data_IF_278879614414
#
_entry.id   IF_278879614414
#
_cell.length_a   1.000
_cell.length_b   1.000
_cell.length_c   1.000
_cell.angle_alpha   90.00
_cell.angle_beta   90.00
_cell.angle_gamma   90.00
#
_symmetry.space_group_name_H-M   'P 1'
#
loop_
_entity.id
_entity.type
_entity.pdbx_description
1 polymer ?
#
# COMPACT_ATOMS: atom_id res chain seq x y z
N UNK A 1 6.57 12.02 35.98
CA UNK A 1 6.37 10.94 34.32
C UNK A 1 4.94 10.81 34.21
N UNK A 2 4.36 11.43 32.95
CA UNK A 2 3.02 11.62 32.93
C UNK A 2 2.34 10.63 32.13
N UNK A 3 0.82 10.06 32.42
CA UNK A 3 0.65 8.89 31.53
C UNK A 3 -0.47 9.76 30.48
N UNK A 4 -0.14 9.63 29.84
CA UNK A 4 -0.98 10.08 28.76
C UNK A 4 -2.32 8.82 27.62
N UNK A 5 -3.46 9.35 28.06
CA UNK A 5 -4.50 8.20 27.53
C UNK A 5 -5.31 8.77 26.56
N UNK A 6 -5.83 7.72 25.58
CA UNK A 6 -6.63 7.79 24.23
C UNK A 6 -6.19 8.06 23.10
N UNK A 7 -6.73 8.31 22.07
CA UNK A 7 -5.58 8.82 20.96
C UNK A 7 -5.25 10.12 20.67
N UNK A 8 -3.77 10.02 19.82
CA UNK A 8 -3.30 11.05 20.05
C UNK A 8 -3.22 11.70 18.90
N UNK A 9 -4.22 12.95 18.01
CA UNK A 9 -3.54 13.15 17.02
C UNK A 9 -2.46 13.49 16.63
N UNK A 10 -1.99 12.79 15.09
CA UNK A 10 -0.73 13.26 14.32
C UNK A 10 -1.08 13.23 12.96
N UNK A 11 -0.01 13.54 12.81
CA UNK A 11 0.30 13.71 11.26
C UNK A 11 0.40 12.03 10.57
N UNK A 12 0.05 11.33 9.78
CA UNK A 12 0.36 10.22 8.86
C UNK A 12 1.39 9.81 8.14
N UNK A 13 2.27 8.69 8.75
CA UNK A 13 2.93 8.18 7.68
C UNK A 13 2.23 7.20 6.19
N UNK A 14 2.31 7.47 5.42
CA UNK A 14 1.73 6.89 4.61
C UNK A 14 2.97 6.49 3.31
N UNK A 15 2.24 4.93 3.04
CA UNK A 15 3.19 4.25 1.90
C UNK A 15 2.23 4.09 0.80
N UNK A 16 2.81 4.79 -0.51
CA UNK A 16 1.28 4.15 -1.77
C UNK A 16 2.26 3.35 -2.50
N UNK A 17 2.31 1.89 -2.93
CA UNK A 17 3.38 1.36 -4.03
C UNK A 17 1.99 0.91 -5.02
N UNK A 18 2.51 0.98 -6.19
CA UNK A 18 2.28 0.22 -7.59
C UNK A 18 2.84 0.26 -8.96
N UNK A 19 2.43 -0.69 -9.66
CA UNK A 19 3.01 -0.27 -11.42
C UNK A 19 3.35 0.58 -11.60
N UNK A 20 4.19 1.11 -12.55
CA UNK A 20 4.61 2.34 -12.93
C UNK A 20 3.28 2.56 -14.24
N UNK A 21 3.04 3.99 -14.14
CA UNK A 21 2.34 4.61 -14.56
C UNK A 21 0.67 4.77 -13.80
N UNK A 22 0.34 4.03 -13.21
CA UNK A 22 -0.66 4.18 -12.60
C UNK A 22 -1.07 5.53 -11.53
N UNK A 23 -0.40 6.15 -11.15
CA UNK A 23 -1.18 7.75 -11.12
C UNK A 23 -0.45 7.85 -10.02
N UNK A 24 0.54 7.35 -8.68
CA UNK A 24 1.61 7.55 -7.77
C UNK A 24 1.49 8.76 -7.24
N UNK A 25 2.43 9.84 -8.05
CA UNK A 25 2.80 10.85 -8.09
C UNK A 25 1.82 11.92 -7.88
N UNK A 26 0.49 11.70 -8.72
CA UNK A 26 -0.91 12.41 -8.96
C UNK A 26 -1.30 12.40 -8.17
N UNK A 27 -2.00 10.84 -7.23
CA UNK A 27 -2.31 10.64 -5.87
C UNK A 27 -2.01 11.41 -4.48
N UNK A 28 -0.61 11.36 -4.49
CA UNK A 28 0.13 12.32 -3.64
C UNK A 28 0.06 13.22 -3.52
N UNK A 29 0.10 14.26 -5.02
CA UNK A 29 -0.11 15.55 -5.20
C UNK A 29 -1.67 16.20 -4.46
N UNK A 30 -2.47 15.23 -4.06
CA UNK A 30 -3.77 15.73 -3.49
C UNK A 30 -3.86 15.73 -2.46
N UNK A 31 -2.70 15.47 -1.51
CA UNK A 31 -2.66 15.50 -0.48
C UNK A 31 -2.60 17.14 -0.01
N UNK A 32 -2.49 17.27 1.69
CA UNK A 32 -2.82 18.88 1.76
C UNK A 32 -1.17 19.55 2.18
N UNK A 33 -1.57 20.58 0.89
CA UNK A 33 -0.15 21.73 0.87
C UNK A 33 0.89 20.25 0.60
N UNK A 34 1.22 20.12 -0.49
CA UNK A 34 2.34 18.94 -0.74
C UNK A 34 3.76 19.83 -1.34
N UNK A 35 4.68 19.06 -0.45
CA UNK A 35 6.08 19.51 -1.17
C UNK A 35 6.97 18.18 -1.65
N UNK A 36 7.19 18.20 -2.56
CA UNK A 36 7.61 17.32 -3.28
C UNK A 36 9.28 16.87 -3.21
N UNK A 37 9.69 16.04 -2.30
CA UNK A 37 11.48 15.72 -2.95
C UNK A 37 11.68 14.31 -4.08
N UNK A 38 11.78 15.08 -5.38
CA UNK A 38 11.35 14.10 -6.49
C UNK A 38 13.07 13.62 -6.60
N UNK A 39 12.85 12.18 -6.70
CA UNK A 39 14.05 11.40 -6.53
C UNK A 39 14.73 10.83 -8.16
N UNK A 40 13.44 10.62 -8.63
CA UNK A 40 13.48 10.01 -10.06
C UNK A 40 13.30 11.08 -11.20
N UNK A 41 12.56 12.12 -11.03
CA UNK A 41 12.70 13.52 -12.01
C UNK A 41 11.02 13.29 -12.95
N UNK A 42 9.88 12.42 -11.92
CA UNK A 42 8.78 12.60 -12.80
C UNK A 42 7.45 13.57 -12.40
N UNK A 43 8.11 14.72 -11.51
CA UNK A 43 6.97 15.47 -11.59
C UNK A 43 7.24 16.62 -11.80
N UNK A 44 8.30 16.75 -13.15
CA UNK A 44 8.51 18.05 -13.97
C UNK A 44 7.28 18.11 -14.88
N UNK A 45 6.56 17.46 -15.09
CA UNK A 45 5.13 17.68 -15.71
C UNK A 45 4.26 18.17 -14.89
N UNK A 46 4.24 18.44 -13.95
CA UNK A 46 3.08 18.45 -12.86
C UNK A 46 3.36 19.97 -11.84
N UNK A 47 1.54 20.52 -12.03
CA UNK A 47 1.68 21.26 -11.24
C UNK A 47 2.10 21.35 -9.45
N UNK A 48 2.76 21.25 -9.41
CA UNK A 48 3.12 20.63 -7.67
C UNK A 48 4.64 21.58 -7.27
N UNK A 49 4.32 22.11 -6.07
CA UNK A 49 5.47 22.50 -5.19
C UNK A 49 6.80 21.50 -4.85
N UNK A 50 7.99 21.46 -5.25
CA UNK A 50 9.08 20.57 -5.24
C UNK A 50 10.27 21.21 -4.66
N UNK A 51 11.31 20.62 -4.08
CA UNK A 51 12.92 20.76 -3.47
C UNK A 51 13.47 20.88 -4.30
N UNK A 52 14.62 20.97 -4.97
CA UNK A 52 15.40 20.86 -6.09
C UNK A 52 15.80 19.71 -6.02
N UNK A 53 15.96 18.94 -7.40
CA UNK A 53 16.34 17.43 -7.66
C UNK A 53 17.03 17.14 -6.87
N UNK A 54 16.72 16.03 -5.91
CA UNK A 54 17.98 15.45 -5.34
C UNK A 54 19.05 14.71 -6.20
N UNK A 55 20.23 15.16 -5.81
CA UNK A 55 21.27 14.54 -6.74
C UNK A 55 22.13 13.34 -5.90
N UNK A 56 22.07 13.41 -4.35
CA UNK A 56 22.51 12.41 -3.42
C UNK A 56 21.73 12.10 -2.04
N UNK A 57 22.04 11.40 -1.32
CA UNK A 57 21.50 10.85 -0.35
C UNK A 57 21.08 11.78 0.71
N UNK A 58 22.50 12.71 0.37
CA UNK A 58 22.98 13.80 1.57
C UNK A 58 22.14 14.83 1.45
N UNK A 59 21.99 14.84 -0.19
CA UNK A 59 20.68 15.95 -0.54
C UNK A 59 19.32 15.84 -0.06
N UNK A 60 19.03 14.35 -0.03
CA UNK A 60 17.71 14.03 0.39
C UNK A 60 17.64 14.36 2.12
N UNK A 61 18.73 14.29 2.81
CA UNK A 61 18.46 14.43 3.81
C UNK A 61 18.58 15.35 4.44
N UNK A 62 19.68 16.72 3.52
CA UNK A 62 19.30 18.22 4.04
C UNK A 62 18.16 18.64 3.77
N UNK A 63 17.42 18.29 2.55
CA UNK A 63 15.76 18.48 1.94
C UNK A 63 14.53 18.02 3.39
N UNK A 64 15.17 17.07 3.71
CA UNK A 64 14.28 16.26 4.84
C UNK A 64 14.33 17.03 6.53
N UNK A 65 15.73 17.30 6.53
CA UNK A 65 16.23 18.53 7.90
C UNK A 65 15.92 20.01 7.51
N UNK A 66 15.58 20.36 6.12
CA UNK A 66 14.93 21.85 6.41
C UNK A 66 13.61 21.80 6.41
N UNK A 67 12.61 20.77 5.70
CA UNK A 67 11.18 20.39 6.19
C UNK A 67 11.04 20.50 7.86
N UNK A 68 11.71 19.40 8.38
CA UNK A 68 11.78 19.62 9.61
C UNK A 68 11.54 20.51 10.44
N UNK A 69 12.86 21.69 10.30
CA UNK A 69 13.45 22.36 10.74
C UNK A 69 12.26 23.94 10.39
N UNK A 70 11.26 23.67 9.68
CA UNK A 70 10.80 24.88 8.85
C UNK A 70 8.90 24.40 8.44
N UNK A 71 8.19 23.66 9.63
CA UNK A 71 7.11 23.15 9.44
C UNK A 71 5.94 23.71 8.86
N UNK A 72 6.42 25.30 8.97
CA UNK A 72 5.46 26.37 7.95
C UNK A 72 5.32 26.13 6.77
N UNK A 73 6.52 25.49 5.84
CA UNK A 73 6.43 25.07 4.88
C UNK A 73 5.68 24.08 4.08
N UNK A 74 5.30 23.61 4.33
CA UNK A 74 4.60 22.59 3.90
C UNK A 74 3.62 21.64 5.02
N UNK A 75 2.11 21.23 4.35
CA UNK A 75 1.77 20.21 5.23
C UNK A 75 1.45 18.81 4.93
N UNK A 76 2.51 18.42 4.08
CA UNK A 76 2.94 17.40 3.77
C UNK A 76 4.38 17.48 2.65
N UNK A 77 5.15 16.04 3.25
CA UNK A 77 6.35 15.84 2.27
C UNK A 77 6.34 14.64 1.70
N UNK A 78 6.47 14.68 0.68
CA UNK A 78 6.40 13.74 -0.72
C UNK A 78 7.65 13.37 -1.06
N UNK A 79 7.81 11.85 -0.81
CA UNK A 79 9.34 11.42 -1.38
C UNK A 79 8.95 10.25 -2.79
N UNK A 80 9.04 10.79 -3.85
CA UNK A 80 8.66 10.22 -4.86
C UNK A 80 9.68 10.10 -5.54
N UNK A 81 10.50 8.61 -5.50
CA UNK A 81 10.12 7.59 -5.12
C UNK A 81 11.04 6.83 -4.15
N UNK A 82 10.23 6.08 -2.89
CA UNK A 82 11.60 5.53 -1.76
C UNK A 82 12.48 5.15 -2.48
N UNK A 83 12.61 3.98 -3.46
CA UNK A 83 13.00 3.01 -4.27
C UNK A 83 13.86 3.80 -5.03
N UNK A 84 13.96 4.65 -5.72
CA UNK A 84 15.54 5.73 -6.10
C UNK A 84 16.17 6.40 -5.01
N UNK A 85 15.05 6.63 -3.96
CA UNK A 85 16.12 7.22 -2.77
C UNK A 85 17.13 5.80 -1.74
N UNK A 86 16.37 4.86 -1.94
CA UNK A 86 17.25 3.84 -1.44
C UNK A 86 18.17 3.49 -2.64
N UNK A 87 18.27 3.06 -3.80
CA UNK A 87 19.39 3.31 -4.88
C UNK A 87 20.65 4.84 -4.72
N UNK A 88 20.18 5.89 -3.92
CA UNK A 88 21.29 7.05 -3.56
C UNK A 88 21.63 6.45 -2.32
N UNK A 89 20.57 5.87 -1.50
CA UNK A 89 21.28 5.13 -0.37
C UNK A 89 22.56 4.13 -0.70
N UNK A 90 22.48 3.65 -1.50
CA UNK A 90 23.24 2.55 -1.65
C UNK A 90 24.43 2.75 -2.26
N UNK A 91 24.49 3.89 -2.91
CA UNK A 91 25.28 4.24 -3.68
C UNK A 91 26.40 5.30 -2.57
N UNK A 92 25.69 6.09 -1.73
CA UNK A 92 26.22 6.72 -0.67
C UNK A 92 27.29 5.59 0.43
N UNK A 93 26.63 4.55 0.50
CA UNK A 93 27.21 3.61 1.37
C UNK A 93 28.18 2.92 0.55
N UNK A 94 28.55 3.07 -1.04
CA UNK A 94 29.09 2.15 -1.49
C UNK A 94 30.62 3.58 -1.63
N UNK A 95 30.23 4.80 -1.96
CA UNK A 95 31.26 5.63 -2.10
C UNK A 95 32.08 5.99 -0.01
N UNK A 96 31.14 6.02 0.63
CA UNK A 96 31.76 6.57 1.85
C UNK A 96 32.67 4.85 2.96
N UNK A 97 32.48 3.96 1.67
CA UNK A 97 33.52 3.00 2.40
C UNK A 97 34.37 2.61 0.77
N UNK A 98 34.68 3.51 0.03
CA UNK A 98 35.51 3.42 -1.09
C UNK A 98 35.39 1.84 -1.86
N UNK A 99 33.63 1.51 -1.96
CA UNK A 99 33.77 0.15 -2.97
C UNK A 99 33.00 0.46 -4.27
N UNK A 100 33.20 -0.22 -5.08
CA UNK A 100 32.80 0.08 -6.44
C UNK A 100 31.38 -0.36 -6.02
N UNK A 101 30.87 -1.53 -5.40
CA UNK A 101 29.49 -1.84 -5.78
C UNK A 101 29.27 -2.64 -4.12
N UNK A 102 27.99 -2.49 -4.17
CA UNK A 102 26.97 -3.30 -2.65
C UNK A 102 27.75 -4.58 -2.40
N UNK A 103 28.43 -5.69 -3.27
CA UNK A 103 28.82 -6.78 -3.17
C UNK A 103 29.94 -6.95 -2.31
N UNK A 104 30.65 -5.56 -2.71
CA UNK A 104 32.19 -5.90 -2.31
C UNK A 104 32.17 -5.67 -0.63
N UNK A 105 31.51 -5.50 0.02
CA UNK A 105 31.50 -5.63 1.03
C UNK A 105 31.50 -6.49 1.61
N UNK A 106 31.61 -7.76 1.12
CA UNK A 106 31.34 -9.22 1.51
C UNK A 106 30.15 -9.66 2.85
N UNK A 107 30.06 -10.64 2.38
CA UNK A 107 29.25 -11.37 3.74
C UNK A 107 27.72 -10.50 4.02
N UNK A 108 27.38 -9.72 2.98
CA UNK A 108 26.04 -9.40 2.68
C UNK A 108 25.88 -7.61 3.50
N UNK A 109 27.49 -7.66 4.14
CA UNK A 109 27.89 -6.10 5.20
C UNK A 109 27.18 -4.92 4.59
N UNK A 110 27.15 -4.73 3.01
CA UNK A 110 26.88 -3.91 2.75
C UNK A 110 25.32 -3.51 2.56
N UNK A 111 24.45 -4.08 2.64
CA UNK A 111 22.97 -4.59 2.61
C UNK A 111 22.53 -3.62 4.35
N UNK A 112 23.72 -4.75 5.25
CA UNK A 112 23.32 -4.32 6.58
C UNK A 112 23.60 -2.85 6.42
N UNK A 113 24.30 -2.67 6.42
CA UNK A 113 24.73 -1.08 6.28
C UNK A 113 24.19 0.09 5.39
N UNK A 114 22.83 -0.05 4.85
CA UNK A 114 22.16 0.04 3.80
C UNK A 114 21.10 0.29 4.46
N UNK A 115 20.21 -0.95 5.23
CA UNK A 115 19.38 -1.17 6.10
C UNK A 115 19.41 0.33 7.23
N UNK A 116 20.94 -0.03 8.34
CA UNK A 116 20.88 1.12 9.29
C UNK A 116 20.57 2.40 8.85
N UNK A 117 21.44 2.62 7.11
CA UNK A 117 20.98 4.27 7.09
C UNK A 117 20.03 3.99 7.08
N UNK A 118 19.06 3.86 5.96
CA UNK A 118 17.41 4.02 5.82
C UNK A 118 16.81 4.07 7.53
N UNK A 119 17.13 3.37 8.66
CA UNK A 119 16.67 3.11 9.34
C UNK A 119 16.44 4.62 10.01
N UNK A 120 17.94 4.88 10.12
CA UNK A 120 18.11 6.62 10.64
C UNK A 120 17.35 7.61 9.70
N UNK A 121 16.80 7.37 8.65
CA UNK A 121 16.54 8.20 7.54
C UNK A 121 14.80 8.29 8.15
N UNK A 122 14.18 6.94 8.40
CA UNK A 122 12.53 6.80 8.53
C UNK A 122 12.89 7.52 9.97
N UNK A 123 13.86 7.36 10.57
CA UNK A 123 13.65 8.02 12.39
C UNK A 123 13.45 9.59 11.88
N UNK A 124 14.28 10.48 11.10
CA UNK A 124 13.92 11.68 10.96
C UNK A 124 12.58 11.93 10.24
N UNK A 125 12.16 11.04 9.29
CA UNK A 125 10.60 11.51 8.65
C UNK A 125 10.00 11.22 10.15
N UNK A 126 10.28 10.32 11.21
CA UNK A 126 9.13 10.36 12.32
C UNK A 126 9.27 11.33 13.03
N UNK A 127 10.25 12.31 12.66
CA UNK A 127 10.98 13.76 13.75
C UNK A 127 9.55 15.16 13.06
N UNK A 128 9.67 15.19 11.12
CA UNK A 128 9.04 15.43 10.67
C UNK A 128 7.34 14.96 10.66
N UNK A 129 7.41 13.72 10.64
CA UNK A 129 5.73 13.53 11.71
C UNK A 129 5.25 14.38 12.91
N UNK A 130 5.95 14.03 14.08
CA UNK A 130 6.20 14.86 15.10
C UNK A 130 5.96 16.34 14.78
N UNK A 131 6.66 17.23 13.80
CA UNK A 131 6.84 18.39 13.49
C UNK A 131 4.90 18.76 12.81
N UNK A 132 3.81 17.33 13.09
CA UNK A 132 2.64 17.89 12.50
C UNK A 132 2.85 17.71 10.97
N UNK A 133 3.15 17.03 10.35
CA UNK A 133 3.42 16.99 8.55
C UNK A 133 3.31 15.73 8.25
N UNK A 134 2.56 15.63 7.35
CA UNK A 134 2.40 14.13 6.73
C UNK A 134 3.38 13.64 5.75
N UNK A 135 3.84 12.20 6.07
CA UNK A 135 5.12 11.70 4.97
C UNK A 135 4.03 10.90 4.11
N UNK A 136 4.70 11.14 2.76
CA UNK A 136 3.77 10.14 2.01
C UNK A 136 5.25 9.65 1.02
N UNK A 137 5.24 7.89 1.10
CA UNK A 137 6.23 7.65 0.54
C UNK A 137 5.33 7.35 -0.57
N UNK A 138 6.02 7.34 -1.89
CA UNK A 138 5.54 6.44 -3.23
C UNK A 138 6.70 5.61 -3.17
N UNK A 139 6.47 4.34 -4.20
CA UNK A 139 7.44 3.55 -4.40
C UNK A 139 6.69 2.83 -5.85
N UNK A 140 7.44 1.98 -6.09
CA UNK A 140 7.13 0.92 -7.08
C UNK A 140 7.07 -0.40 -6.72
N UNK A 141 6.24 -1.14 -7.80
CA UNK A 141 6.12 -2.11 -7.19
C UNK A 141 6.52 -3.29 -8.20
N UNK A 142 6.61 -4.61 -7.71
CA UNK A 142 7.27 -5.34 -8.51
C UNK A 142 6.74 -7.08 -8.02
N UNK A 143 6.69 -7.73 -9.01
CA UNK A 143 5.79 -9.20 -9.33
C UNK A 143 7.55 -10.26 -8.53
N UNK A 144 7.24 -10.86 -7.59
CA UNK A 144 7.91 -12.16 -6.90
C UNK A 144 7.65 -13.18 -6.73
N UNK A 145 7.73 -14.45 -6.95
CA UNK A 145 7.98 -15.51 -6.06
C UNK A 145 7.64 -15.70 -4.84
N UNK A 146 6.54 -16.52 -4.31
CA UNK A 146 6.58 -16.43 -3.06
C UNK A 146 6.46 -17.66 -2.49
N UNK A 147 6.85 -18.44 -1.47
CA UNK A 147 6.90 -19.70 -0.93
C UNK A 147 6.48 -19.51 0.44
N UNK A 148 5.43 -20.17 0.52
CA UNK A 148 5.40 -20.59 2.27
C UNK A 148 5.84 -21.99 3.02
N UNK A 149 6.50 -21.29 4.30
CA UNK A 149 7.12 -22.95 4.46
C UNK A 149 5.70 -24.04 5.12
N UNK A 150 4.90 -23.84 4.98
CA UNK A 150 3.23 -24.37 5.32
C UNK A 150 2.45 -25.06 4.31
N UNK A 151 3.00 -24.08 3.18
CA UNK A 151 2.03 -24.87 1.93
C UNK A 151 3.05 -25.73 0.59
N UNK A 152 2.43 -26.15 -0.36
CA UNK A 152 3.01 -26.39 -1.06
C UNK A 152 3.05 -26.07 -2.41
N UNK A 153 4.32 -25.14 -3.18
CA UNK A 153 4.21 -24.56 -4.22
C UNK A 153 4.21 -23.04 -4.20
N UNK A 154 5.24 -22.32 -4.73
CA UNK A 154 5.60 -20.85 -5.30
C UNK A 154 4.05 -20.18 -5.92
N UNK A 155 3.70 -18.93 -5.51
CA UNK A 155 3.06 -18.50 -6.25
C UNK A 155 3.41 -16.82 -6.49
N UNK A 156 2.83 -15.92 -7.48
CA UNK A 156 3.23 -14.63 -7.46
C UNK A 156 2.63 -13.71 -6.70
N UNK A 157 3.65 -12.75 -6.38
CA UNK A 157 2.89 -11.81 -5.07
C UNK A 157 3.60 -10.54 -5.81
N UNK A 158 2.97 -9.11 -5.71
CA UNK A 158 3.47 -8.05 -5.66
C UNK A 158 4.33 -7.50 -4.39
N UNK A 159 4.91 -6.50 -4.51
CA UNK A 159 5.76 -6.05 -3.49
C UNK A 159 6.53 -4.88 -3.67
N UNK A 160 6.67 -4.61 -2.70
CA UNK A 160 7.85 -2.71 -3.10
C UNK A 160 8.84 -3.39 -3.17
N UNK A 161 8.98 -2.67 -4.72
CA UNK A 161 10.41 -2.43 -5.48
C UNK A 161 11.86 -2.19 -4.83
N UNK A 162 12.15 -3.01 -3.54
CA UNK A 162 13.18 -2.28 -2.37
C UNK A 162 13.96 -3.18 -1.64
N UNK A 163 14.97 -3.47 -1.40
CA UNK A 163 15.54 -4.55 -1.68
C UNK A 163 15.49 -5.63 -0.18
N UNK A 164 15.49 -6.86 -0.38
CA UNK A 164 14.52 -8.28 0.26
C UNK A 164 15.78 -9.17 -0.07
N UNK A 165 17.05 -9.02 -0.54
CA UNK A 165 17.90 -10.12 -0.09
C UNK A 165 18.07 -10.16 2.01
N UNK A 166 18.45 -11.44 2.09
CA UNK A 166 17.85 -11.45 3.57
C UNK A 166 18.68 -10.76 4.61
N UNK A 167 19.83 -10.19 3.90
CA UNK A 167 20.88 -9.21 4.62
C UNK A 167 20.46 -7.93 4.40
N UNK A 168 19.41 -7.45 3.40
CA UNK A 168 18.97 -5.76 2.77
C UNK A 168 17.82 -5.34 3.62
N UNK A 169 16.39 -5.64 4.04
CA UNK A 169 15.98 -6.14 5.01
C UNK A 169 14.82 -4.72 5.08
N UNK A 170 15.19 -3.46 4.10
CA UNK A 170 14.88 -2.32 3.48
C UNK A 170 13.06 -2.53 3.32
N UNK A 171 12.53 -2.98 2.81
CA UNK A 171 11.17 -3.48 2.58
C UNK A 171 10.89 -3.52 3.86
N UNK A 172 10.42 -4.48 4.84
CA UNK A 172 10.16 -5.08 6.32
C UNK A 172 10.18 -3.33 6.59
N UNK A 173 11.41 -3.13 6.94
CA UNK A 173 11.53 -1.94 7.56
C UNK A 173 10.78 -0.66 6.76
N UNK A 174 10.21 -0.57 6.13
CA UNK A 174 9.02 0.94 5.24
C UNK A 174 8.13 0.26 5.56
N UNK A 175 7.42 -1.07 6.07
CA UNK A 175 6.27 -1.67 5.97
C UNK A 175 5.87 -1.50 7.44
N UNK A 176 6.76 -1.86 8.26
CA UNK A 176 6.60 -1.52 9.47
C UNK A 176 6.25 -0.13 10.00
N UNK A 177 7.49 0.84 9.43
CA UNK A 177 7.25 1.92 10.00
C UNK A 177 5.90 2.66 9.66
N UNK A 178 5.25 2.55 8.68
CA UNK A 178 3.93 3.47 7.76
C UNK A 178 2.58 2.86 8.74
N UNK A 179 1.74 3.84 8.58
CA UNK A 179 0.72 3.28 9.49
C UNK A 179 -0.17 3.12 8.50
N UNK A 180 -0.31 3.43 7.12
CA UNK A 180 -0.68 3.30 5.96
C UNK A 180 -0.16 2.55 4.52
N UNK A 181 -0.14 1.02 4.78
CA UNK A 181 0.36 0.55 3.42
C UNK A 181 -0.36 0.21 2.32
N UNK A 182 -0.97 1.16 1.49
CA UNK A 182 -1.47 0.89 -0.14
C UNK A 182 -0.85 0.22 -1.02
N UNK A 183 -1.37 -0.51 -1.26
CA UNK A 183 -1.32 -1.55 -3.01
C UNK A 183 -2.29 -0.56 -3.95
N UNK A 184 -1.78 0.29 -4.87
CA UNK A 184 -2.38 0.61 -6.02
C UNK A 184 -2.39 -0.19 -7.29
N UNK A 185 -3.54 -0.66 -8.05
CA UNK A 185 -3.22 -1.73 -9.12
C UNK A 185 -4.67 -1.49 -10.09
N UNK A 186 -4.13 -1.85 -11.16
CA UNK A 186 -5.77 -2.23 -11.87
C UNK A 186 -6.08 -3.63 -11.97
N UNK A 187 -7.75 -3.27 -11.89
CA UNK A 187 -8.43 -4.53 -11.54
C UNK A 187 -8.77 -5.04 -13.01
N UNK A 188 -8.35 -6.13 -13.15
CA UNK A 188 -8.32 -7.19 -14.06
C UNK A 188 -8.96 -8.55 -13.92
N UNK A 189 -9.26 -8.65 -14.76
CA UNK A 189 -10.36 -9.74 -14.76
C UNK A 189 -9.92 -11.16 -16.00
N UNK A 190 -9.75 -12.29 -15.83
CA UNK A 190 -9.24 -13.33 -17.04
C UNK A 190 -10.71 -13.74 -17.32
N UNK A 191 -11.24 -13.04 -18.03
CA UNK A 191 -12.10 -14.07 -19.34
C UNK A 191 -11.54 -15.27 -19.95
N UNK A 192 -12.72 -16.30 -20.04
CA UNK A 192 -12.55 -17.49 -21.15
C UNK A 192 -12.85 -16.82 -22.53
N UNK A 193 -12.44 -16.80 -23.11
CA UNK A 193 -12.86 -16.66 -24.76
C UNK A 193 -13.17 -17.64 -26.02
N UNK A 194 -13.17 -19.02 -25.08
CA UNK A 194 -13.61 -20.73 -25.93
C UNK A 194 -14.38 -21.05 -24.83
N UNK A 195 -15.08 -21.91 -25.66
CA UNK A 195 -15.95 -23.01 -24.56
C UNK A 195 -15.48 -24.21 -23.91
N UNK A 196 -14.37 -23.96 -24.41
CA UNK A 196 -12.67 -24.93 -23.79
C UNK A 196 -12.38 -24.51 -23.01
N UNK A 197 -12.81 -23.22 -22.53
CA UNK A 197 -11.17 -22.30 -21.19
C UNK A 197 -9.83 -22.19 -21.47
N UNK A 198 -9.63 -22.63 -22.59
CA UNK A 198 -7.93 -22.87 -22.69
C UNK A 198 -7.66 -21.19 -23.43
N UNK A 199 -8.43 -20.44 -24.02
CA UNK A 199 -8.41 -19.03 -24.66
C UNK A 199 -8.95 -18.34 -23.54
N UNK A 200 -8.16 -16.81 -22.71
CA UNK A 200 -8.40 -16.51 -22.06
C UNK A 200 -7.97 -14.68 -22.31
N UNK A 201 -8.80 -13.67 -21.80
CA UNK A 201 -8.13 -12.42 -22.53
C UNK A 201 -8.51 -11.42 -21.48
N UNK A 202 -7.46 -11.01 -20.87
CA UNK A 202 -7.64 -9.80 -19.71
C UNK A 202 -8.69 -8.68 -19.89
N UNK A 203 -9.73 -8.20 -18.90
CA UNK A 203 -10.69 -7.54 -19.27
C UNK A 203 -10.82 -6.83 -17.90
N UNK A 204 -10.61 -5.48 -18.35
CA UNK A 204 -11.12 -4.75 -16.87
C UNK A 204 -10.07 -3.31 -17.27
N UNK A 205 -9.36 -2.65 -15.81
CA UNK A 205 -8.81 -1.34 -16.40
C UNK A 205 -9.20 -0.11 -14.93
N UNK A 206 -10.08 -0.80 -14.23
CA UNK A 206 -10.56 0.20 -12.95
C UNK A 206 -9.02 0.29 -12.11
N UNK A 207 -8.84 1.51 -11.88
CA UNK A 207 -7.42 1.79 -11.01
C UNK A 207 -8.31 1.98 -8.99
N UNK A 208 -8.26 0.36 -8.65
CA UNK A 208 -8.17 0.04 -7.45
C UNK A 208 -7.32 0.39 -5.97
N UNK A 209 -7.42 0.85 -5.21
CA UNK A 209 -7.03 0.53 -4.15
C UNK A 209 -6.99 -0.29 -2.29
N UNK A 210 -6.01 -1.09 -2.53
CA UNK A 210 -5.98 -2.00 -1.60
C UNK A 210 -5.21 -2.10 0.01
N UNK A 211 -6.10 -1.84 1.22
CA UNK A 211 -6.13 -1.56 1.84
C UNK A 211 -5.18 -2.61 2.82
N UNK A 212 -5.94 -3.99 2.59
CA UNK A 212 -5.35 -4.74 3.86
C UNK A 212 -4.49 -5.90 3.28
N UNK A 213 -4.11 -6.39 3.86
CA UNK A 213 -3.01 -7.46 3.47
C UNK A 213 -4.09 -8.66 2.60
N UNK A 214 -3.16 -9.64 2.01
CA UNK A 214 -3.71 -10.57 0.71
C UNK A 214 -2.39 -11.51 0.56
N UNK A 215 -2.57 -12.65 0.05
CA UNK A 215 -1.77 -13.42 -0.17
C UNK A 215 -0.71 -12.81 -1.50
N UNK A 216 -1.50 -12.24 -2.44
CA UNK A 216 -1.36 -12.01 -3.58
C UNK A 216 -0.32 -10.38 -3.61
N UNK A 217 -0.76 -9.63 -1.98
CA UNK A 217 0.01 -8.37 -1.89
C UNK A 217 -0.22 -7.99 -0.35
N UNK A 218 1.05 -7.08 -0.13
CA UNK A 218 1.03 -6.23 1.15
C UNK A 218 0.19 -5.34 1.27
N UNK A 219 -0.36 -4.82 1.97
CA UNK A 219 -1.53 -3.45 2.63
C UNK A 219 -1.69 -3.37 3.99
N UNK A 220 -1.81 -2.68 4.72
CA UNK A 220 -2.15 -1.79 5.90
C UNK A 220 -2.84 -0.92 6.35
N UNK A 221 -3.86 -0.79 7.27
CA UNK A 221 -4.48 0.21 7.39
C UNK A 221 -4.19 0.14 9.25
N UNK A 222 -4.11 1.04 9.64
CA UNK A 222 -4.89 0.94 11.63
C UNK A 222 -6.10 2.01 11.18
N UNK A 223 -7.01 2.59 10.47
CA UNK A 223 -7.92 3.16 10.76
C UNK A 223 -9.64 3.07 9.70
N UNK A 224 -9.12 1.53 9.65
CA UNK A 224 -10.31 0.86 9.23
C UNK A 224 -11.49 0.87 8.46
N UNK A 225 -10.17 1.85 7.08
CA UNK A 225 -10.72 1.62 5.68
C UNK A 225 -11.23 0.27 5.08
N UNK A 226 -12.36 0.35 4.13
CA UNK A 226 -12.55 -0.93 3.65
C UNK A 226 -11.37 -1.77 3.06
N UNK A 227 -11.24 -3.07 3.24
CA UNK A 227 -10.00 -3.83 1.86
C UNK A 227 -10.01 -3.36 0.31
N UNK A 228 -10.70 -3.03 -0.26
CA UNK A 228 -10.40 -2.32 -1.25
C UNK A 228 -11.37 -0.89 -1.54
N UNK A 229 -10.34 0.30 -1.98
CA UNK A 229 -11.77 1.12 -2.54
C UNK A 229 -10.91 2.20 -3.88
N UNK A 230 -11.89 2.79 -4.25
CA UNK A 230 -11.56 3.68 -5.59
C UNK A 230 -9.48 4.30 -5.42
N UNK A 231 -8.83 3.83 -6.07
CA UNK A 231 -7.87 4.34 -5.91
C UNK A 231 -7.74 6.15 -6.19
N UNK A 232 -8.40 6.72 -5.33
CA UNK A 232 -8.63 7.92 -5.58
C UNK A 232 -8.03 8.82 -3.65
N UNK A 233 -7.75 10.38 -3.93
CA UNK A 233 -7.56 10.86 -2.69
C UNK A 233 -8.49 10.42 -1.31
N UNK A 234 -9.61 10.87 -2.38
CA UNK A 234 -10.86 10.96 -1.69
C UNK A 234 -11.02 10.07 -0.69
N UNK A 235 -10.87 9.00 -1.17
CA UNK A 235 -11.12 7.25 -0.61
C UNK A 235 -10.43 7.20 0.68
N UNK A 236 -9.56 8.15 1.67
CA UNK A 236 -8.65 8.20 2.79
C UNK A 236 -8.54 9.93 3.41
N UNK A 237 -8.89 10.74 2.66
CA UNK A 237 -9.11 12.16 2.72
C UNK A 237 -9.41 12.03 4.64
N UNK A 238 -10.61 11.54 4.96
CA UNK A 238 -11.29 11.26 6.41
C UNK A 238 -10.19 11.16 7.32
N UNK A 239 -9.02 10.34 6.86
CA UNK A 239 -8.27 9.33 8.09
C UNK A 239 -6.70 10.39 8.09
N UNK A 240 -6.66 11.45 6.92
CA UNK A 240 -6.04 12.10 7.05
C UNK A 240 -5.72 13.88 7.65
N UNK A 241 -7.67 13.74 7.53
CA UNK A 241 -8.26 15.32 8.39
C UNK A 241 -8.11 14.91 10.16
N UNK A 242 -8.91 13.79 10.17
CA UNK A 242 -8.94 13.72 11.26
C UNK A 242 -7.56 13.75 12.57
N UNK A 243 -6.71 13.25 11.56
CA UNK A 243 -5.25 13.55 12.07
C UNK A 243 -4.92 14.53 12.65
N UNK A 244 -6.02 16.06 12.52
CA UNK A 244 -5.36 17.35 12.78
C UNK A 244 -6.40 17.81 13.65
N UNK A 245 -7.75 17.36 13.47
CA UNK A 245 -8.36 17.80 14.65
C UNK A 245 -8.69 16.97 16.05
N UNK A 246 -8.92 17.50 16.91
CA UNK A 246 -8.59 16.31 18.15
C UNK A 246 -10.18 16.36 18.55
N UNK A 247 -11.30 15.97 17.58
CA UNK A 247 -12.55 16.18 17.59
C UNK A 247 -13.22 13.92 17.40
N UNK A 248 -13.34 14.25 18.79
CA UNK A 248 -14.23 12.56 19.30
C UNK A 248 -14.82 11.97 18.11
N UNK A 249 -15.10 11.22 17.46
CA UNK A 249 -15.95 10.88 16.60
C UNK A 249 -17.25 11.25 16.72
N UNK A 250 -17.84 11.81 16.18
CA UNK A 250 -19.49 12.15 16.04
C UNK A 250 -19.87 10.70 15.28
N UNK A 251 -20.72 9.94 16.38
CA UNK A 251 -21.31 8.37 15.84
C UNK A 251 -22.82 8.87 14.76
N UNK A 252 -22.09 8.32 14.14
CA UNK A 252 -23.00 8.30 12.56
C UNK A 252 -24.33 7.61 13.15
N UNK A 253 -25.39 8.29 12.93
CA UNK A 253 -26.43 8.05 13.29
C UNK A 253 -27.48 7.20 11.69
N UNK A 254 -27.52 5.65 11.95
CA UNK A 254 -27.86 4.70 11.29
C UNK A 254 -29.38 5.42 11.19
N UNK A 255 -29.55 5.97 9.96
CA UNK A 255 -30.68 6.45 9.46
C UNK A 255 -31.24 5.10 9.12
N UNK A 256 -32.10 4.02 9.76
CA UNK A 256 -32.83 3.05 9.21
C UNK A 256 -34.34 3.64 8.69
N UNK A 257 -34.39 3.44 7.93
CA UNK A 257 -35.67 3.40 7.17
C UNK A 257 -36.35 2.36 7.14
N UNK A 258 -37.17 2.25 7.99
CA UNK A 258 -38.39 1.23 8.21
C UNK A 258 -39.11 1.65 6.99
N UNK A 259 -39.05 0.81 5.76
CA UNK A 259 -40.15 0.19 4.78
C UNK A 259 -40.74 -0.61 5.18
N UNK A 260 -42.00 -0.45 5.35
CA UNK A 260 -43.11 -0.99 6.10
C UNK A 260 -43.84 -1.40 4.50
N UNK A 261 -43.69 -3.06 4.40
CA UNK A 261 -44.60 -3.34 3.33
C UNK A 261 -44.98 -4.48 3.64
N UNK A 262 -46.12 -4.41 2.99
CA UNK A 262 -47.65 -5.19 3.15
C UNK A 262 -47.30 -6.47 2.69
N UNK A 263 -47.24 -7.88 3.37
CA UNK A 263 -47.41 -9.03 2.60
C UNK A 263 -48.55 -9.33 1.76
N UNK A 264 -48.70 -9.71 0.96
CA UNK A 264 -49.84 -10.10 0.03
C UNK A 264 -49.96 -11.64 0.24
N UNK A 265 -51.20 -12.16 1.00
CA UNK A 265 -50.58 -13.80 1.76
C UNK A 265 -50.89 -14.85 0.40
N UNK A 266 -49.72 -15.66 0.18
CA UNK A 266 -49.97 -16.78 -0.60
C UNK A 266 -50.58 -17.91 0.60
N UNK A 267 -51.73 -18.50 -0.61
CA UNK A 267 -52.25 -19.81 -0.06
C UNK A 267 -51.07 -20.70 -0.49
N UNK A 268 -50.86 -22.38 0.50
CA UNK A 268 -50.52 -23.34 1.18
C UNK A 268 -50.95 -24.42 -0.54
N UNK A 269 -49.85 -25.47 -0.58
CA UNK A 269 -50.15 -25.79 -1.99
C UNK A 269 -50.62 -27.39 -0.62
N UNK A 270 -51.36 -28.31 -1.76
CA UNK A 270 -51.12 -29.17 -0.97
C UNK A 270 -50.04 -30.39 -1.29
N UNK A 271 -50.60 -31.62 -0.39
CA UNK A 271 -49.70 -32.57 -0.51
C UNK A 271 -49.51 -33.60 -1.91
N UNK A 272 -48.54 -33.65 -2.41
CA UNK A 272 -48.18 -34.57 -2.97
C UNK A 272 -47.82 -36.29 -2.74
N UNK A 273 -48.63 -37.15 -3.14
CA UNK A 273 -48.62 -38.60 -3.01
C UNK A 273 -47.70 -39.22 -3.39
N UNK A 274 -46.59 -39.78 -2.42
CA UNK A 274 -45.44 -40.97 -2.80
C UNK A 274 -46.41 -42.01 -3.32
N UNK A 275 -45.33 -42.42 -4.70
CA UNK A 275 -45.44 -43.57 -5.06
C UNK A 275 -43.88 -44.28 -4.95
N UNK A 276 -44.33 -45.44 -4.69
CA UNK A 276 -43.54 -46.50 -4.51
C UNK A 276 -42.91 -46.93 -5.34
N UNK A 277 -41.65 -47.66 -5.05
CA UNK A 277 -40.91 -48.26 -6.26
C UNK A 277 -40.77 -49.22 -6.64
N UNK A 278 -40.64 -49.43 -7.88
CA UNK A 278 -40.70 -50.87 -8.71
C UNK A 278 -39.01 -51.63 -8.98
N UNK A 279 -39.16 -52.47 -8.85
CA UNK A 279 -38.24 -54.17 -8.30
C UNK A 279 -37.27 -54.03 -9.73
N UNK A 280 -36.45 -54.66 -9.47
CA UNK A 280 -35.27 -55.38 -9.54
C UNK A 280 -35.45 -56.43 -10.93
N UNK A 281 -35.01 -56.45 -11.64
CA UNK A 281 -34.99 -57.51 -12.99
C UNK A 281 -33.48 -57.41 -13.43
N UNK A 282 -33.19 -58.42 -12.87
CA UNK A 282 -31.54 -58.93 -13.40
C UNK A 282 -31.85 -60.00 -14.34
N UNK A 283 -30.82 -59.59 -15.18
CA UNK A 283 -30.22 -60.28 -16.68
C UNK A 283 -29.12 -60.97 -16.01
N UNK A 284 -29.09 -62.22 -16.87
CA UNK A 284 -27.85 -62.96 -16.93
C UNK A 284 -27.16 -62.89 -18.09
N UNK A 285 -25.50 -63.17 -17.74
CA UNK A 285 -24.44 -63.57 -18.86
C UNK A 285 -24.94 -64.24 -19.91
N UNK A 286 -24.24 -64.34 -21.21
CA UNK A 286 -23.47 -64.89 -22.33
C UNK A 286 -22.87 -63.79 -22.91
#
# INVERSE_FOLDING_TARGET
MEIIRGKIPCAKKVVIYGPEGIGKSTFASQFPDPVFIDTEGSTNSMDVARLPKASSWQMILQQVDYVRTHPEVCKTLVIDTIDWAEAMCVQHICDKHRKNGIEDFGYGNGYVYVKEELGRFLNKLSEVVEANINVVLTAHAQIRKFEQPDELGAYDRWELKLGKKTSSQTSPLIKEWADMLLFANYKTFSVAIDDKGKKRKAQGGERVMYTSHHACWDAKNRYGLPEEVPFSYASIVQVIEEGKTGSSPVPVKTVTEEKKQEEPAVKAPEPVKQEEPMEQMTMPLT
#
